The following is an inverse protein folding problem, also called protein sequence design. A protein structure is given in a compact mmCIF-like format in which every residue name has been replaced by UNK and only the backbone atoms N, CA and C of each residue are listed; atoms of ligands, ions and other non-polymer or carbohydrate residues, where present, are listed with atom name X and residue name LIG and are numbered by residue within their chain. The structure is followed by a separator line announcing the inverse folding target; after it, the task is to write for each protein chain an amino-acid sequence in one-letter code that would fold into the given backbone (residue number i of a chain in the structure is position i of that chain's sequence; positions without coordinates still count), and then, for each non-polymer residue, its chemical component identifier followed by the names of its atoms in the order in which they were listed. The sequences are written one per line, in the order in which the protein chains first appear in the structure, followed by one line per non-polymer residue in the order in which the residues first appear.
data_IF_198111825577
#
_entry.id   IF_198111825577
#
_cell.length_a   1.000
_cell.length_b   1.000
_cell.length_c   1.000
_cell.angle_alpha   90.00
_cell.angle_beta   90.00
_cell.angle_gamma   90.00
#
_symmetry.space_group_name_H-M   'P 1'
#
loop_
_entity.id
_entity.type
_entity.pdbx_description
1 polymer ?
#
# COMPACT_ATOMS: atom_id res chain seq x y z
N UNK A 1 -76.33 69.34 -18.96
CA UNK A 1 -76.24 69.69 -17.75
C UNK A 1 -74.85 69.91 -16.87
N UNK A 2 -74.04 70.47 -17.14
CA UNK A 2 -72.54 70.06 -16.02
C UNK A 2 -73.08 68.77 -15.11
N UNK A 3 -71.56 68.65 -15.25
CA UNK A 3 -71.81 66.93 -13.50
C UNK A 3 -70.72 68.32 -12.70
N UNK A 4 -71.89 67.82 -11.52
CA UNK A 4 -71.15 68.21 -10.16
C UNK A 4 -70.33 68.15 -9.66
N UNK A 5 -69.62 68.92 -9.11
CA UNK A 5 -67.98 68.84 -9.02
C UNK A 5 -67.99 67.38 -7.70
N UNK A 6 -68.96 67.26 -7.01
CA UNK A 6 -68.69 66.18 -6.26
C UNK A 6 -69.05 64.84 -7.05
N UNK A 7 -69.43 64.43 -8.22
CA UNK A 7 -69.19 63.58 -9.11
C UNK A 7 -67.98 63.49 -9.81
N UNK A 8 -67.25 64.22 -10.26
CA UNK A 8 -66.01 64.70 -10.64
C UNK A 8 -64.69 63.74 -9.72
N UNK A 9 -65.37 64.84 -8.16
CA UNK A 9 -64.34 64.00 -7.20
C UNK A 9 -64.93 62.41 -7.04
N UNK A 10 -65.54 61.96 -6.89
CA UNK A 10 -65.90 60.42 -6.79
C UNK A 10 -65.81 59.67 -8.40
N UNK A 11 -65.45 60.13 -9.27
CA UNK A 11 -64.68 59.73 -10.35
C UNK A 11 -63.04 59.79 -10.21
N UNK A 12 -62.67 60.91 -9.79
CA UNK A 12 -60.68 60.94 -9.56
C UNK A 12 -60.37 60.01 -8.36
N UNK A 13 -61.68 59.43 -7.26
CA UNK A 13 -61.35 58.72 -6.07
C UNK A 13 -61.19 57.36 -6.60
N UNK A 14 -62.52 56.82 -7.78
CA UNK A 14 -62.74 55.71 -8.31
C UNK A 14 -60.90 55.32 -9.51
N UNK A 15 -60.60 56.67 -9.90
CA UNK A 15 -59.60 56.49 -11.07
C UNK A 15 -58.33 56.45 -10.14
N UNK A 16 -58.33 56.96 -8.87
CA UNK A 16 -57.10 56.57 -7.63
C UNK A 16 -56.93 55.39 -7.35
N UNK A 17 -57.87 54.84 -7.10
CA UNK A 17 -58.61 53.27 -6.33
C UNK A 17 -58.17 52.19 -7.33
N UNK A 18 -58.43 52.43 -8.90
CA UNK A 18 -57.42 51.99 -9.82
C UNK A 18 -56.06 51.69 -10.15
N UNK A 19 -55.89 52.40 -10.13
CA UNK A 19 -54.39 52.97 -10.08
C UNK A 19 -53.40 52.63 -8.69
N UNK A 20 -54.33 52.53 -7.65
CA UNK A 20 -53.66 51.93 -6.68
C UNK A 20 -53.47 50.37 -6.47
N UNK A 21 -54.59 49.70 -6.75
CA UNK A 21 -54.80 48.34 -6.74
C UNK A 21 -54.19 47.54 -8.40
N UNK A 22 -53.97 48.12 -9.51
CA UNK A 22 -53.36 47.66 -10.82
C UNK A 22 -51.70 47.62 -10.17
N UNK A 23 -50.95 48.95 -9.23
CA UNK A 23 -49.77 48.47 -8.91
C UNK A 23 -49.76 47.89 -7.38
N UNK A 24 -50.68 47.39 -6.76
CA UNK A 24 -50.48 46.52 -5.79
C UNK A 24 -50.50 45.23 -6.35
N UNK A 25 -51.31 44.78 -7.45
CA UNK A 25 -51.26 43.77 -8.43
C UNK A 25 -49.79 43.61 -9.13
N UNK A 26 -49.52 44.81 -9.41
CA UNK A 26 -48.16 44.10 -10.62
C UNK A 26 -46.82 44.10 -9.17
N UNK A 27 -46.98 44.44 -7.98
CA UNK A 27 -45.79 44.29 -7.04
C UNK A 27 -46.04 43.00 -6.45
N UNK A 28 -47.20 42.29 -6.20
CA UNK A 28 -47.55 40.77 -6.16
C UNK A 28 -46.91 40.34 -6.86
N UNK A 29 -47.35 40.23 -8.15
CA UNK A 29 -47.16 39.55 -9.33
C UNK A 29 -45.29 39.53 -9.76
N UNK A 30 -44.45 40.70 -9.01
CA UNK A 30 -43.01 40.45 -8.99
C UNK A 30 -42.74 40.11 -8.14
N UNK A 31 -42.95 39.57 -6.88
CA UNK A 31 -42.71 39.30 -5.46
C UNK A 31 -42.94 37.69 -5.90
N UNK A 32 -44.25 37.31 -6.70
CA UNK A 32 -44.58 36.02 -6.67
C UNK A 32 -43.60 35.28 -8.13
N UNK A 33 -43.18 35.82 -8.73
CA UNK A 33 -42.49 35.90 -9.91
C UNK A 33 -41.13 35.69 -9.03
N UNK A 34 -40.14 36.68 -8.34
CA UNK A 34 -39.14 36.84 -7.61
C UNK A 34 -38.65 35.45 -6.76
N UNK A 35 -39.79 34.83 -6.06
CA UNK A 35 -39.62 33.53 -5.50
C UNK A 35 -39.54 32.58 -6.36
N UNK A 36 -40.52 32.28 -7.15
CA UNK A 36 -39.97 31.40 -8.37
C UNK A 36 -38.71 31.45 -8.65
N UNK A 37 -38.45 32.64 -9.47
CA UNK A 37 -37.22 32.37 -10.07
C UNK A 37 -36.05 32.08 -8.71
N UNK A 38 -36.32 32.41 -7.47
CA UNK A 38 -35.04 32.19 -6.30
C UNK A 38 -34.85 30.55 -5.91
N UNK A 39 -36.31 30.25 -6.07
CA UNK A 39 -36.63 28.47 -5.69
C UNK A 39 -35.76 27.74 -6.89
N UNK A 40 -36.04 28.57 -8.13
CA UNK A 40 -35.65 27.38 -9.08
C UNK A 40 -33.85 27.44 -9.09
N UNK A 41 -33.67 28.43 -9.09
CA UNK A 41 -31.99 29.03 -9.23
C UNK A 41 -31.27 28.26 -8.08
N UNK A 42 -32.03 28.59 -6.72
CA UNK A 42 -31.36 27.06 -5.59
C UNK A 42 -31.09 25.99 -5.72
N UNK A 43 -32.60 25.41 -6.38
CA UNK A 43 -32.34 23.94 -6.84
C UNK A 43 -31.09 23.67 -7.72
N UNK A 44 -30.91 24.65 -8.80
CA UNK A 44 -30.30 24.38 -9.73
C UNK A 44 -28.87 24.28 -9.44
N UNK A 45 -28.47 25.06 -8.28
CA UNK A 45 -27.08 25.52 -7.91
C UNK A 45 -26.61 24.23 -7.13
N UNK A 46 -27.87 24.06 -5.95
CA UNK A 46 -28.01 22.43 -5.07
C UNK A 46 -27.14 21.16 -5.91
N UNK A 47 -27.96 21.29 -7.19
CA UNK A 47 -28.15 19.58 -7.72
C UNK A 47 -26.96 19.84 -8.65
N UNK A 48 -26.39 21.10 -8.81
CA UNK A 48 -25.13 21.23 -9.67
C UNK A 48 -24.10 20.87 -8.63
N UNK A 49 -23.84 21.20 -7.55
CA UNK A 49 -22.86 20.95 -6.56
C UNK A 49 -23.03 19.54 -6.05
N UNK A 50 -24.06 19.44 -5.72
CA UNK A 50 -24.03 17.41 -5.46
C UNK A 50 -23.82 16.40 -6.36
N UNK A 51 -23.79 16.95 -7.65
CA UNK A 51 -23.71 15.87 -8.91
C UNK A 51 -22.15 16.15 -8.73
N UNK A 52 -20.93 17.20 -8.32
CA UNK A 52 -19.88 17.14 -8.25
C UNK A 52 -19.15 16.73 -7.18
N UNK A 53 -19.85 16.71 -5.88
CA UNK A 53 -19.58 15.73 -5.04
C UNK A 53 -20.03 14.48 -5.20
N UNK A 54 -20.87 14.25 -5.98
CA UNK A 54 -20.83 12.52 -5.90
C UNK A 54 -19.92 12.20 -7.33
N UNK A 55 -19.41 12.46 -8.30
CA UNK A 55 -18.35 12.82 -8.94
C UNK A 55 -16.75 12.50 -8.46
N UNK A 56 -17.10 13.13 -7.60
CA UNK A 56 -15.51 13.04 -6.42
C UNK A 56 -15.56 12.22 -5.35
N UNK A 57 -16.74 11.66 -4.76
CA UNK A 57 -16.40 10.72 -4.18
C UNK A 57 -16.31 9.11 -5.04
N UNK A 58 -16.88 9.62 -6.38
CA UNK A 58 -17.19 7.93 -7.20
C UNK A 58 -15.37 7.81 -7.84
N UNK A 59 -15.06 8.76 -7.72
CA UNK A 59 -13.57 8.90 -8.12
C UNK A 59 -12.91 8.44 -7.02
N UNK A 60 -12.53 9.01 -5.92
CA UNK A 60 -11.93 8.60 -4.85
C UNK A 60 -12.19 7.42 -4.31
N UNK A 61 -13.50 6.36 -4.48
CA UNK A 61 -13.41 5.74 -4.27
C UNK A 61 -12.95 4.23 -5.16
N UNK A 62 -13.13 4.65 -6.26
CA UNK A 62 -12.39 3.96 -7.42
C UNK A 62 -10.73 3.83 -7.38
N UNK A 63 -10.06 4.69 -6.89
CA UNK A 63 -9.28 5.17 -6.31
C UNK A 63 -8.78 4.49 -5.13
N UNK A 64 -9.43 4.31 -4.08
CA UNK A 64 -9.16 3.46 -2.45
C UNK A 64 -9.17 2.16 -3.36
N UNK A 65 -10.40 1.58 -4.02
CA UNK A 65 -10.43 0.32 -4.47
C UNK A 65 -9.32 -0.70 -5.10
N UNK A 66 -8.55 0.20 -6.35
CA UNK A 66 -7.35 -0.04 -6.74
C UNK A 66 -6.48 -0.01 -5.71
N UNK A 67 -6.05 0.98 -4.53
CA UNK A 67 -4.93 1.05 -4.04
C UNK A 67 -4.87 -0.34 -3.08
N UNK A 68 -6.22 -0.88 -2.62
CA UNK A 68 -6.11 -1.97 -1.65
C UNK A 68 -5.62 -2.91 -2.69
N UNK A 69 -6.26 -3.34 -4.00
CA UNK A 69 -5.72 -4.10 -4.79
C UNK A 69 -4.34 -4.58 -4.96
N UNK A 70 -4.07 -3.23 -5.22
CA UNK A 70 -1.86 -3.57 -4.93
C UNK A 70 -1.11 -3.52 -3.89
N UNK A 71 -2.17 -3.09 -2.88
CA UNK A 71 -1.08 -3.19 -1.71
C UNK A 71 -1.30 -4.89 -1.43
N UNK A 72 -2.70 -5.32 -1.55
CA UNK A 72 -2.85 -6.88 -1.31
C UNK A 72 -2.03 -7.77 -1.95
N UNK A 73 -2.23 -7.16 -3.06
CA UNK A 73 -0.98 -8.10 -4.57
C UNK A 73 0.42 -7.70 -4.17
N UNK A 74 0.46 -6.58 -3.44
CA UNK A 74 2.46 -6.98 -3.23
C UNK A 74 2.66 -7.30 -1.69
N UNK A 75 1.65 -7.14 -0.65
CA UNK A 75 1.87 -8.27 0.66
C UNK A 75 1.94 -9.51 0.58
N UNK A 76 1.09 -10.06 -0.59
CA UNK A 76 0.84 -11.78 -1.31
C UNK A 76 2.50 -11.49 -1.86
N UNK A 77 3.16 -11.12 -2.71
CA UNK A 77 4.52 -11.29 -3.49
C UNK A 77 5.42 -10.52 -2.61
N UNK A 78 5.31 -10.04 -1.69
CA UNK A 78 6.46 -9.93 -0.68
C UNK A 78 6.12 -11.01 0.21
N UNK A 79 5.54 -11.95 0.94
CA UNK A 79 5.07 -13.06 1.52
C UNK A 79 5.84 -14.33 0.57
N UNK A 80 5.29 -14.46 -1.04
CA UNK A 80 5.73 -15.33 -1.64
C UNK A 80 7.32 -15.02 -1.50
N UNK A 81 8.35 -13.87 -2.02
CA UNK A 81 9.44 -13.89 -2.07
C UNK A 81 10.31 -14.53 -0.93
N UNK A 82 9.71 -13.88 0.10
CA UNK A 82 10.22 -14.85 1.76
C UNK A 82 10.48 -16.07 1.99
N UNK A 83 9.03 -16.48 1.11
CA UNK A 83 9.50 -18.31 1.24
C UNK A 83 10.30 -18.71 0.43
N UNK A 84 10.12 -17.94 -0.76
CA UNK A 84 11.55 -18.80 -1.99
C UNK A 84 12.96 -18.01 -1.82
N UNK A 85 13.64 -17.13 -1.03
CA UNK A 85 14.47 -16.63 -0.42
C UNK A 85 14.55 -17.88 0.92
N UNK A 86 14.18 -18.15 2.01
CA UNK A 86 14.25 -19.06 3.09
C UNK A 86 14.55 -20.53 2.51
N UNK A 87 13.87 -20.52 1.55
CA UNK A 87 13.92 -22.13 0.70
C UNK A 87 15.26 -22.06 -0.01
N UNK A 88 15.47 -20.88 -0.56
CA UNK A 88 17.38 -21.31 -1.68
C UNK A 88 18.09 -20.88 -0.25
N UNK A 89 17.99 -19.70 0.90
CA UNK A 89 18.74 -20.10 1.70
C UNK A 89 19.27 -21.64 2.03
N UNK A 90 18.25 -22.11 2.75
CA UNK A 90 17.94 -23.98 3.18
C UNK A 90 18.85 -24.39 1.99
N UNK A 91 18.44 -24.57 0.56
CA UNK A 91 19.23 -25.42 0.03
C UNK A 91 20.29 -25.11 -0.34
N UNK A 92 20.71 -23.98 -0.09
CA UNK A 92 22.54 -23.56 -0.41
C UNK A 92 23.60 -24.26 0.74
N UNK A 93 22.56 -23.79 1.84
CA UNK A 93 23.32 -24.56 3.51
C UNK A 93 22.94 -25.80 3.28
N UNK A 94 22.38 -26.60 2.62
CA UNK A 94 22.13 -28.36 2.63
C UNK A 94 23.23 -28.46 1.75
N UNK A 95 23.75 -28.04 0.26
CA UNK A 95 24.53 -28.46 -0.36
C UNK A 95 26.10 -28.25 0.09
N UNK A 96 26.02 -27.19 0.81
CA UNK A 96 27.52 -27.12 1.83
C UNK A 96 27.86 -28.15 2.55
N UNK A 97 26.60 -28.92 3.44
CA UNK A 97 26.67 -29.71 4.09
C UNK A 97 27.10 -31.12 3.74
N UNK A 98 26.60 -31.27 2.61
CA UNK A 98 26.40 -32.79 2.41
C UNK A 98 26.01 -34.14 2.64
N UNK A 99 25.42 -34.01 3.96
CA UNK A 99 25.49 -35.09 5.13
C UNK A 99 24.09 -35.48 4.46
N UNK A 100 23.67 -36.98 5.18
CA UNK A 100 22.58 -37.52 5.34
C UNK A 100 21.70 -37.16 6.43
N UNK A 101 22.06 -36.61 7.35
CA UNK A 101 21.11 -35.99 8.64
C UNK A 101 21.41 -34.47 9.25
N UNK A 102 20.66 -33.85 9.12
CA UNK A 102 20.59 -32.52 9.00
C UNK A 102 19.50 -31.58 10.26
N UNK A 103 20.35 -30.48 11.23
CA UNK A 103 19.60 -30.15 12.05
C UNK A 103 19.83 -28.64 11.79
N UNK A 104 18.52 -27.88 12.08
CA UNK A 104 18.27 -26.51 10.99
C UNK A 104 17.75 -25.67 12.16
N UNK A 105 18.46 -24.93 12.65
CA UNK A 105 18.19 -23.87 13.39
C UNK A 105 17.70 -22.69 12.84
N UNK A 106 16.76 -21.92 13.44
CA UNK A 106 15.64 -20.52 13.31
C UNK A 106 15.53 -19.95 13.94
N UNK A 107 14.39 -18.69 13.89
CA UNK A 107 14.71 -17.88 14.75
C UNK A 107 12.78 -18.41 14.97
N UNK A 108 12.66 -17.64 16.36
CA UNK A 108 11.00 -18.66 16.82
C UNK A 108 10.15 -18.10 16.08
N UNK A 109 9.84 -16.90 15.40
CA UNK A 109 9.07 -16.13 14.82
C UNK A 109 9.16 -16.88 12.71
N UNK A 110 10.33 -17.41 12.55
CA UNK A 110 10.43 -18.16 11.33
C UNK A 110 10.27 -19.54 11.16
N UNK A 111 10.03 -20.09 12.22
CA UNK A 111 9.77 -21.74 12.59
C UNK A 111 8.31 -21.99 11.49
N UNK A 112 7.48 -21.39 11.34
CA UNK A 112 6.60 -21.76 10.38
C UNK A 112 6.98 -21.73 9.26
N UNK A 113 7.21 -20.79 8.68
CA UNK A 113 8.25 -20.41 6.80
C UNK A 113 9.09 -21.23 6.76
N UNK A 114 10.06 -22.07 7.48
CA UNK A 114 11.13 -22.97 7.86
C UNK A 114 10.71 -24.22 7.57
N UNK A 115 9.97 -24.39 7.97
CA UNK A 115 8.81 -25.67 8.20
C UNK A 115 8.31 -25.89 6.94
N UNK A 116 7.89 -25.24 6.25
CA UNK A 116 7.29 -25.13 4.72
C UNK A 116 8.58 -24.87 3.61
N UNK A 117 9.32 -24.54 3.82
CA UNK A 117 10.67 -24.51 3.06
C UNK A 117 11.27 -25.85 2.88
N UNK A 118 11.58 -26.52 4.91
CA UNK A 118 11.93 -27.81 4.56
C UNK A 118 11.13 -29.01 3.77
N UNK A 119 10.02 -28.92 3.93
CA UNK A 119 9.13 -29.69 3.39
C UNK A 119 9.67 -29.84 1.52
N UNK A 120 9.76 -28.66 1.01
CA UNK A 120 9.97 -28.29 -0.49
C UNK A 120 10.75 -28.69 -1.04
N UNK A 121 12.44 -28.34 0.05
CA UNK A 121 13.67 -28.69 0.03
C UNK A 121 14.25 -30.31 0.16
N UNK A 122 13.95 -31.05 0.38
CA UNK A 122 13.88 -31.83 0.38
C UNK A 122 13.74 -33.06 -0.80
N UNK A 123 12.85 -32.90 -1.75
CA UNK A 123 12.28 -33.25 -3.23
C UNK A 123 13.33 -32.72 -3.85
N UNK A 124 13.40 -31.36 -4.20
CA UNK A 124 14.86 -30.74 -4.57
C UNK A 124 16.41 -31.19 -4.57
N UNK A 125 16.70 -31.43 -2.96
CA UNK A 125 18.12 -31.46 -3.02
C UNK A 125 17.78 -33.46 -3.76
N UNK A 126 17.09 -34.21 -3.35
CA UNK A 126 17.58 -35.36 -3.51
C UNK A 126 17.49 -35.41 -5.40
N UNK A 127 16.59 -34.52 -6.17
CA UNK A 127 16.93 -34.82 -7.57
C UNK A 127 17.98 -34.16 -7.66
N UNK A 128 18.47 -33.23 -7.06
CA UNK A 128 19.94 -32.55 -7.65
C UNK A 128 21.12 -33.46 -7.35
N UNK A 129 20.90 -33.85 -5.58
CA UNK A 129 22.19 -34.99 -5.08
C UNK A 129 22.13 -36.39 -5.53
N UNK A 130 20.98 -37.11 -5.89
CA UNK A 130 20.04 -38.20 -5.58
C UNK A 130 20.46 -39.11 -4.17
N UNK A 131 20.99 -38.66 -3.23
CA UNK A 131 20.91 -39.00 -2.10
C UNK A 131 19.36 -38.37 -1.16
N UNK A 132 19.47 -39.15 -0.43
CA UNK A 132 18.21 -38.81 0.59
C UNK A 132 18.65 -38.25 2.09
N UNK A 133 17.95 -37.25 2.67
CA UNK A 133 18.44 -36.38 3.16
C UNK A 133 16.96 -36.46 4.57
N UNK A 134 17.58 -36.70 5.58
CA UNK A 134 16.53 -36.70 7.02
C UNK A 134 17.04 -35.04 7.61
N UNK A 135 15.70 -33.79 7.47
CA UNK A 135 16.38 -32.65 7.87
C UNK A 135 15.42 -32.65 9.14
N UNK A 136 15.83 -31.98 10.14
CA UNK A 136 15.33 -31.59 11.77
C UNK A 136 15.41 -30.38 11.64
N UNK A 137 14.10 -29.75 12.12
CA UNK A 137 14.06 -28.12 13.07
C UNK A 137 14.43 -27.95 14.75
N UNK A 138 15.66 -28.02 14.76
CA UNK A 138 15.96 -27.88 16.49
C UNK A 138 14.08 -26.85 17.05
N UNK A 139 13.92 -27.45 17.85
CA UNK A 139 12.82 -26.67 18.71
C UNK A 139 13.40 -26.52 20.07
N UNK A 140 14.73 -27.08 20.49
CA UNK A 140 15.34 -26.74 22.22
C UNK A 140 15.95 -25.08 21.90
N UNK A 141 16.97 -25.05 20.41
CA UNK A 141 17.64 -24.24 20.86
C UNK A 141 17.64 -23.21 19.47
N UNK A 142 16.75 -22.18 19.62
CA UNK A 142 16.43 -20.97 18.21
C UNK A 142 17.38 -19.81 18.33
N UNK A 143 18.03 -19.64 17.47
CA UNK A 143 18.96 -18.47 16.84
C UNK A 143 18.19 -17.71 17.72
N UNK A 144 19.34 -16.19 18.50
CA UNK A 144 18.89 -14.95 19.11
C UNK A 144 18.10 -13.94 18.34
N UNK A 145 17.25 -13.14 18.95
CA UNK A 145 16.01 -12.32 18.59
C UNK A 145 16.52 -11.15 17.48
N UNK A 146 17.81 -10.63 18.60
CA UNK A 146 18.84 -9.72 17.42
C UNK A 146 19.12 -10.09 15.77
N UNK A 147 19.17 -11.48 15.64
CA UNK A 147 19.51 -11.54 14.40
C UNK A 147 18.25 -10.94 13.34
N UNK A 148 18.49 -10.69 12.20
CA UNK A 148 17.88 -10.11 11.17
C UNK A 148 17.28 -11.24 11.02
N UNK A 149 17.61 -12.71 10.05
CA UNK A 149 17.71 -13.19 9.96
C UNK A 149 18.16 -14.70 9.45
N UNK A 150 17.35 -15.58 8.60
CA UNK A 150 18.15 -16.56 8.06
C UNK A 150 18.53 -17.93 9.06
N UNK A 151 19.34 -18.72 8.68
CA UNK A 151 19.68 -20.48 9.16
C UNK A 151 20.59 -20.53 9.53
N UNK A 152 20.78 -21.51 10.11
CA UNK A 152 21.74 -22.33 10.76
C UNK A 152 22.03 -23.83 10.49
N UNK A 153 22.76 -24.36 9.65
CA UNK A 153 22.55 -26.02 10.00
C UNK A 153 23.87 -26.52 10.25
N UNK A 154 23.38 -27.19 11.10
CA UNK A 154 24.28 -28.60 11.70
C UNK A 154 24.39 -29.65 11.25
N UNK A 155 25.07 -30.50 11.03
CA UNK A 155 25.31 -31.87 11.28
C UNK A 155 24.63 -33.13 12.23
N UNK A 156 24.10 -34.16 11.92
CA UNK A 156 23.33 -34.72 13.14
C UNK A 156 24.17 -34.90 14.01
N UNK A 157 25.81 -34.55 14.41
CA UNK A 157 26.67 -34.53 15.79
C UNK A 157 26.41 -33.52 16.20
N UNK A 158 26.49 -32.23 15.83
CA UNK A 158 26.40 -31.24 15.96
C UNK A 158 27.80 -30.13 15.93
N UNK A 159 28.47 -31.07 14.93
CA UNK A 159 30.41 -30.57 15.43
C UNK A 159 30.22 -30.00 13.96
N UNK A 160 29.65 -29.77 12.97
CA UNK A 160 29.98 -29.61 11.34
C UNK A 160 28.93 -28.06 11.61
N UNK A 161 28.66 -27.34 11.57
CA UNK A 161 28.23 -25.78 11.25
C UNK A 161 28.58 -25.21 10.58
N UNK A 162 27.18 -24.89 9.33
CA UNK A 162 26.94 -23.92 8.40
C UNK A 162 26.38 -22.63 8.56
N UNK A 163 26.96 -21.81 8.57
CA UNK A 163 25.72 -20.67 9.31
C UNK A 163 25.33 -19.63 7.99
N UNK A 164 23.99 -20.33 7.42
CA UNK A 164 23.51 -19.01 6.33
C UNK A 164 22.82 -17.70 7.01
N UNK A 165 23.04 -16.65 7.95
CA UNK A 165 22.04 -16.22 8.11
C UNK A 165 22.74 -14.57 7.51
N UNK A 166 21.86 -13.99 7.53
CA UNK A 166 22.17 -12.53 7.17
C UNK A 166 23.42 -11.59 6.92
N UNK A 167 23.53 -11.42 8.79
CA UNK A 167 25.15 -11.09 8.93
C UNK A 167 26.03 -11.74 8.32
N UNK A 168 25.99 -13.15 8.51
CA UNK A 168 27.53 -14.07 7.99
C UNK A 168 27.59 -13.83 6.73
N UNK A 169 26.43 -13.78 5.44
CA UNK A 169 27.19 -12.97 4.52
C UNK A 169 27.17 -11.96 4.62
N UNK A 170 26.42 -11.46 4.66
CA UNK A 170 26.68 -9.52 4.88
C UNK A 170 28.35 -9.00 5.09
N UNK A 171 28.86 -10.00 6.22
CA UNK A 171 30.37 -9.88 6.46
C UNK A 171 30.96 -10.52 5.54
N UNK A 172 30.79 -11.49 5.11
CA UNK A 172 31.82 -12.28 3.77
C UNK A 172 31.66 -11.55 2.70
N UNK A 173 30.88 -11.05 2.52
CA UNK A 173 30.97 -10.16 1.12
C UNK A 173 31.64 -8.45 1.28
N UNK A 174 31.14 -8.27 2.72
CA UNK A 174 32.25 -6.94 2.79
C UNK A 174 33.28 -7.11 3.09
N UNK A 175 34.20 -8.44 3.54
CA UNK A 175 35.32 -8.28 3.31
C UNK A 175 35.81 -8.55 2.15
N UNK A 176 35.03 -9.65 0.85
CA UNK A 176 35.50 -9.51 -0.23
C UNK A 176 35.45 -7.88 -1.32
N UNK A 177 34.84 -7.24 -0.70
CA UNK A 177 34.35 -6.12 -1.03
C UNK A 177 35.15 -4.62 -0.51
N UNK A 178 36.02 -5.01 0.84
CA UNK A 178 36.59 -4.00 1.31
C UNK A 178 37.60 -3.50 0.46
N UNK A 179 37.92 -3.83 -0.38
CA UNK A 179 39.41 -3.10 -1.22
C UNK A 179 38.57 -2.59 -1.97
N UNK A 180 37.79 -2.30 -2.52
CA UNK A 180 36.83 -1.44 -3.77
C UNK A 180 35.61 -0.61 -3.28
N UNK A 181 35.43 -0.56 -1.67
CA UNK A 181 34.45 0.38 -0.65
C UNK A 181 35.77 1.33 -0.24
N UNK A 182 36.87 1.01 -0.04
CA UNK A 182 37.98 1.41 0.43
C UNK A 182 38.95 2.39 -1.11
N UNK A 183 38.91 1.75 -1.99
CA UNK A 183 38.64 3.05 -3.12
C UNK A 183 37.78 3.76 -3.58
N UNK A 184 36.71 3.47 -3.04
CA UNK A 184 35.52 4.15 -3.42
C UNK A 184 35.26 5.47 -2.35
N UNK A 185 36.02 5.49 -1.26
CA UNK A 185 35.87 6.01 -0.25
C UNK A 185 37.03 7.36 0.05
N UNK A 186 38.12 6.62 -0.04
CA UNK A 186 39.66 7.23 0.04
C UNK A 186 40.62 7.36 -0.80
N UNK A 187 39.83 7.14 -2.29
CA UNK A 187 40.85 7.02 -3.83
C UNK A 187 41.19 5.91 -4.13
N UNK A 188 41.82 6.11 -5.32
CA UNK A 188 43.05 4.88 -5.76
C UNK A 188 44.17 4.98 -4.78
N UNK A 189 45.42 3.95 -4.60
CA UNK A 189 46.50 4.28 -3.80
C UNK A 189 47.25 4.82 -5.01
N UNK A 190 47.87 6.04 -5.09
CA UNK A 190 48.78 6.69 -5.97
C UNK A 190 50.12 5.72 -6.20
N UNK A 191 50.43 4.60 -5.34
CA UNK A 191 51.90 4.19 -5.42
C UNK A 191 51.16 2.70 -6.28
N UNK A 192 50.19 1.93 -6.37
CA UNK A 192 49.67 0.99 -6.83
C UNK A 192 49.59 1.32 -8.36
N UNK A 193 50.65 0.60 -9.04
CA UNK A 193 50.67 0.90 -10.56
C UNK A 193 49.98 -0.82 -11.07
N UNK A 194 49.90 -1.20 -10.82
CA UNK A 194 49.56 -2.92 -11.36
C UNK A 194 48.41 -3.78 -11.11
N UNK A 195 47.29 -4.31 -11.29
CA UNK A 195 46.37 -4.53 -10.76
C UNK A 195 46.34 -6.05 -10.89
N UNK A 196 47.18 -6.75 -11.50
CA UNK A 196 47.62 -8.48 -11.44
C UNK A 196 47.93 -9.10 -10.08
#
# INVERSE_FOLDING_TARGET
MALSDADVQKQIKHMMAFIEQEANEKAEEIDAKAEEEFNIEKGRLVQTQRLKIMEYYEKKEKQIEQQKKIQMSNLMNQARLKVLRARDDLITGLYQLLEPRMIVRCRKQDFPLVKAAVQKAIPMYKIATKKDVDVQIDQEAYLPEEIAGGVEIYNGDRKIKVSNTLESRLDLIAQQMMPEVRGALFGANANRKFLD
#
